data_IF_307892842065
#
_entry.id   IF_307892842065
#
_cell.length_a   1.000
_cell.length_b   1.000
_cell.length_c   1.000
_cell.angle_alpha   90.00
_cell.angle_beta   90.00
_cell.angle_gamma   90.00
#
_symmetry.space_group_name_H-M   'P 1'
#
loop_
_entity.id
_entity.type
_entity.pdbx_description
1 polymer ?
#
# COMPACT_ATOMS: atom_id res chain seq x y z
N UNK A 1 -13.19 -12.44 0.29
CA UNK A 1 -13.59 -11.58 1.14
C UNK A 1 -12.13 -11.05 2.58
N UNK A 2 -11.35 -11.51 1.94
CA UNK A 2 -10.20 -11.29 2.94
C UNK A 2 -9.64 -9.48 2.75
N UNK A 3 -9.64 -8.50 3.31
CA UNK A 3 -9.07 -7.54 2.81
C UNK A 3 -7.54 -7.05 3.19
N UNK A 4 -7.33 -6.54 2.12
CA UNK A 4 -5.54 -6.45 1.30
C UNK A 4 -5.30 -4.98 1.68
N UNK A 5 -3.84 -5.16 1.71
CA UNK A 5 -3.11 -3.97 1.89
C UNK A 5 -2.11 -4.40 2.00
N UNK A 6 -1.35 -3.19 0.69
CA UNK A 6 -0.02 -3.03 0.29
C UNK A 6 0.81 -2.49 1.49
N UNK A 7 2.26 -2.86 1.12
CA UNK A 7 3.48 -2.12 2.06
C UNK A 7 3.63 -0.71 0.78
N UNK A 8 4.38 0.79 1.39
CA UNK A 8 4.38 1.52 0.63
C UNK A 8 4.89 1.33 -0.91
N UNK A 9 6.06 -0.20 -1.19
CA UNK A 9 6.54 -0.06 -2.09
C UNK A 9 5.43 -0.84 -3.03
N UNK A 10 4.46 -1.74 -2.57
CA UNK A 10 3.09 -2.75 -3.11
C UNK A 10 2.67 -1.68 -3.64
N UNK A 11 2.31 -0.52 -3.33
CA UNK A 11 1.29 0.42 -4.05
C UNK A 11 1.15 0.71 -5.62
N UNK A 12 0.03 0.19 -5.70
CA UNK A 12 -0.12 -0.10 -7.28
C UNK A 12 -0.01 -1.57 -7.83
N UNK A 13 -0.26 -2.51 -7.14
CA UNK A 13 -0.12 -3.61 -6.95
C UNK A 13 -1.64 -4.36 -7.43
N UNK A 14 -2.63 -3.21 -6.65
CA UNK A 14 -4.22 -3.46 -6.85
C UNK A 14 -4.44 -2.15 -6.81
N UNK A 15 -5.55 -2.04 -7.55
CA UNK A 15 -5.99 -0.79 -7.72
C UNK A 15 -7.19 -0.15 -6.43
N UNK A 16 -7.53 0.81 -6.48
CA UNK A 16 -8.32 1.67 -5.28
C UNK A 16 -9.00 1.08 -5.48
N UNK A 17 -10.01 1.45 -6.65
CA UNK A 17 -11.49 0.44 -6.68
C UNK A 17 -12.05 -0.90 -6.24
N UNK A 18 -10.56 -1.43 -6.30
CA UNK A 18 -10.48 -3.17 -5.78
C UNK A 18 -11.24 -3.08 -4.56
N UNK A 19 -12.41 -4.05 -4.39
CA UNK A 19 -13.39 -4.08 -3.41
C UNK A 19 -12.68 -4.88 -2.40
N UNK A 20 -11.60 -5.20 -2.43
CA UNK A 20 -11.18 -6.29 -0.84
C UNK A 20 -10.06 -5.65 -0.99
N UNK A 21 -9.17 -4.15 -1.56
CA UNK A 21 -8.46 -3.49 -0.99
C UNK A 21 -8.63 -2.55 -0.08
N UNK A 22 -7.68 -2.08 0.47
CA UNK A 22 -7.66 -0.74 1.69
C UNK A 22 -6.65 -0.41 2.15
N UNK A 23 -5.80 -0.10 0.92
CA UNK A 23 -4.67 0.86 1.19
C UNK A 23 -3.49 0.38 1.61
N UNK A 24 -2.15 1.27 1.91
CA UNK A 24 -0.93 1.43 1.73
C UNK A 24 -1.22 1.21 4.02
N UNK A 25 -0.55 -0.04 4.01
CA UNK A 25 0.01 0.05 5.55
C UNK A 25 1.52 0.60 5.82
N UNK A 26 1.37 1.31 7.58
CA UNK A 26 3.01 1.54 8.10
C UNK A 26 3.12 2.82 8.23
N UNK A 27 4.11 3.65 8.30
CA UNK A 27 4.30 4.68 9.68
C UNK A 27 3.99 5.97 8.16
N UNK A 28 4.08 5.82 7.03
CA UNK A 28 3.40 6.36 6.44
C UNK A 28 1.89 6.12 5.40
N UNK A 29 1.76 5.14 6.11
CA UNK A 29 0.49 4.23 5.25
C UNK A 29 -0.67 5.05 6.17
N UNK A 30 -1.90 4.34 5.51
CA UNK A 30 -3.15 5.28 5.57
C UNK A 30 -3.78 4.89 6.52
N UNK A 31 -4.84 5.65 7.08
CA UNK A 31 -5.09 5.08 8.82
C UNK A 31 -6.61 3.97 8.63
N UNK A 32 -7.22 3.92 7.43
CA UNK A 32 -7.83 2.74 7.40
C UNK A 32 -6.95 1.25 7.78
N UNK A 33 -5.96 1.03 6.92
CA UNK A 33 -5.30 0.00 7.32
C UNK A 33 -4.63 -0.12 8.33
N UNK A 34 -3.91 1.49 8.72
CA UNK A 34 -3.54 1.03 10.03
C UNK A 34 -4.05 0.56 11.13
N UNK A 35 -5.77 1.33 11.40
CA UNK A 35 -6.77 1.06 12.12
C UNK A 35 -6.67 -0.47 12.14
N UNK A 36 -7.22 -1.26 10.47
CA UNK A 36 -7.79 -2.33 11.02
C UNK A 36 -6.52 -3.42 11.19
N UNK A 37 -5.38 -3.04 10.79
CA UNK A 37 -3.91 -4.17 11.42
C UNK A 37 -4.54 -4.15 12.90
N UNK A 38 -4.42 -3.64 14.06
CA UNK A 38 -4.61 -3.21 15.33
C UNK A 38 -5.53 -4.57 16.02
N UNK A 39 -6.94 -4.56 15.03
CA UNK A 39 -7.38 -6.21 15.42
C UNK A 39 -7.31 -7.22 14.85
N UNK A 40 -6.35 -6.92 13.66
CA UNK A 40 -6.34 -8.39 12.54
C UNK A 40 -5.77 -9.60 14.00
N UNK A 41 -6.12 -10.62 13.69
CA UNK A 41 -5.74 -12.13 13.97
C UNK A 41 -4.49 -12.59 13.30
N UNK A 42 -4.75 -12.78 12.44
CA UNK A 42 -4.04 -13.28 11.45
C UNK A 42 -3.53 -12.54 9.84
N UNK A 43 -2.34 -12.09 9.70
CA UNK A 43 -1.84 -11.88 8.75
C UNK A 43 -1.08 -12.70 7.69
N UNK A 44 -1.68 -12.60 6.53
CA UNK A 44 -0.93 -13.42 5.79
C UNK A 44 0.32 -12.12 4.92
N UNK A 45 1.68 -12.54 5.35
CA UNK A 45 2.59 -11.27 5.04
C UNK A 45 3.11 -12.40 3.10
N UNK A 46 2.79 -11.59 1.88
CA UNK A 46 3.49 -11.82 0.36
C UNK A 46 4.71 -10.78 0.16
N UNK A 47 5.73 -11.56 -0.21
CA UNK A 47 7.13 -11.11 -0.23
C UNK A 47 7.34 -9.63 -0.07
N UNK A 48 7.22 -9.18 0.78
CA UNK A 48 7.22 -8.42 2.31
C UNK A 48 8.48 -8.88 2.86
N UNK A 49 9.39 -7.69 3.64
CA UNK A 49 10.22 -8.01 4.79
C UNK A 49 9.73 -7.81 5.85
N UNK A 50 8.31 -6.83 5.91
CA UNK A 50 7.92 -6.35 6.96
C UNK A 50 8.94 -5.20 7.94
N UNK A 51 9.65 -4.82 6.96
CA UNK A 51 10.56 -3.34 7.94
C UNK A 51 9.69 -2.73 9.05
N UNK A 52 10.55 -2.32 9.96
CA UNK A 52 10.06 -1.13 10.98
C UNK A 52 8.86 -0.17 10.43
N UNK A 53 9.39 0.53 9.02
CA UNK A 53 8.15 1.04 8.30
C UNK A 53 6.90 1.01 7.98
N UNK A 54 6.98 -0.47 7.75
CA UNK A 54 5.80 -1.14 7.47
C UNK A 54 5.00 -1.52 8.76
N UNK A 55 5.90 -1.82 10.01
CA UNK A 55 5.09 -2.21 10.85
C UNK A 55 5.00 -1.41 11.92
N UNK A 56 5.14 -0.55 11.68
CA UNK A 56 4.98 0.59 12.74
C UNK A 56 5.98 0.65 13.99
N UNK A 57 7.07 -0.21 13.50
CA UNK A 57 7.92 -0.90 14.92
C UNK A 57 7.12 -1.54 15.72
N UNK A 58 6.07 -2.72 14.94
CA UNK A 58 4.80 -3.59 15.30
C UNK A 58 4.29 -2.51 16.32
N UNK A 59 3.72 -1.61 16.40
CA UNK A 59 2.60 -1.20 17.29
C UNK A 59 1.15 -0.97 15.70
N UNK A 60 1.48 -1.38 14.97
CA UNK A 60 0.14 -1.89 13.91
C UNK A 60 -0.76 -3.20 14.80
N UNK A 61 0.14 -4.10 14.91
CA UNK A 61 -0.45 -5.44 15.40
C UNK A 61 -0.63 -5.65 16.65
N UNK A 62 -1.64 -5.29 17.34
CA UNK A 62 -1.84 -5.22 18.99
C UNK A 62 -2.39 -5.94 19.69
N UNK A 63 -3.18 -7.36 18.63
CA UNK A 63 -3.79 -7.94 18.97
C UNK A 63 -2.94 -9.09 19.73
N UNK A 64 -3.80 -9.21 21.09
CA UNK A 64 -2.52 -10.73 21.69
C UNK A 64 -2.32 -11.46 21.24
N UNK A 65 -3.26 -11.96 20.25
CA UNK A 65 -3.43 -13.92 19.94
C UNK A 65 -3.35 -13.34 18.34
N UNK A 66 -2.18 -12.59 17.66
CA UNK A 66 -1.96 -12.11 16.45
C UNK A 66 -1.04 -13.28 15.83
N UNK A 67 -1.51 -14.08 14.55
CA UNK A 67 -0.32 -14.84 14.09
C UNK A 67 0.10 -14.49 12.44
N UNK A 68 1.01 -15.10 12.52
CA UNK A 68 1.88 -14.50 11.04
C UNK A 68 2.21 -15.60 10.26
N UNK A 69 1.38 -15.66 8.98
CA UNK A 69 2.08 -16.26 7.95
C UNK A 69 3.11 -15.37 6.99
N UNK A 70 4.05 -15.87 6.64
CA UNK A 70 4.57 -15.14 5.22
C UNK A 70 5.61 -16.06 4.40
N UNK A 71 4.89 -15.56 3.10
CA UNK A 71 5.40 -16.46 2.01
C UNK A 71 6.52 -15.39 1.22
N UNK A 72 7.73 -15.73 0.92
CA UNK A 72 8.96 -15.07 0.27
C UNK A 72 9.49 -16.12 0.00
N UNK A 73 10.37 -15.56 -0.79
CA UNK A 73 11.49 -16.49 -1.88
C UNK A 73 12.81 -16.11 -1.33
N UNK A 74 12.87 -15.07 -0.07
CA UNK A 74 14.61 -14.78 0.53
C UNK A 74 13.85 -15.39 2.00
N UNK A 75 14.18 -17.01 2.33
CA UNK A 75 14.57 -17.58 3.06
C UNK A 75 14.53 -16.76 4.49
N UNK A 76 15.40 -15.84 4.63
CA UNK A 76 15.65 -15.06 6.05
C UNK A 76 14.06 -14.07 6.20
N UNK A 77 13.93 -13.59 4.68
CA UNK A 77 12.66 -12.57 5.21
C UNK A 77 11.21 -13.51 5.63
N UNK A 78 11.23 -14.74 4.99
CA UNK A 78 9.90 -15.46 5.56
C UNK A 78 10.22 -15.96 6.55
N UNK A 79 11.05 -16.10 7.74
CA UNK A 79 11.35 -16.59 9.05
C UNK A 79 10.81 -15.57 9.94
N UNK A 80 11.18 -14.38 9.68
CA UNK A 80 11.20 -13.09 10.66
C UNK A 80 9.81 -12.84 11.58
N UNK A 81 10.02 -12.30 12.46
CA UNK A 81 9.32 -12.08 13.40
C UNK A 81 8.33 -13.52 13.71
N UNK A 82 8.74 -14.61 14.17
CA UNK A 82 8.25 -15.53 14.27
C UNK A 82 7.15 -15.97 13.38
N UNK A 83 7.19 -15.72 12.24
CA UNK A 83 6.08 -16.10 11.23
C UNK A 83 6.25 -17.52 11.07
N UNK A 84 5.32 -18.02 10.87
CA UNK A 84 4.78 -19.45 10.03
C UNK A 84 5.50 -19.34 8.56
N UNK A 85 6.41 -19.84 8.54
CA UNK A 85 7.09 -18.92 6.94
C UNK A 85 7.05 -20.38 6.25
N UNK A 86 6.86 -19.91 4.46
CA UNK A 86 6.43 -20.14 3.47
C UNK A 86 7.79 -19.95 2.36
N UNK A 87 8.78 -20.74 2.55
CA UNK A 87 9.85 -20.05 1.34
C UNK A 87 9.49 -20.31 0.02
N UNK A 88 9.15 -19.67 -0.97
CA UNK A 88 8.76 -19.87 -2.07
C UNK A 88 8.76 -18.74 -3.31
N UNK A 89 8.12 -19.60 -4.30
CA UNK A 89 7.08 -18.49 -5.51
C UNK A 89 6.14 -18.07 -5.26
N UNK A 90 5.99 -16.63 -4.51
CA UNK A 90 4.35 -15.85 -4.34
C UNK A 90 3.44 -16.39 -5.25
N UNK A 91 3.93 -16.28 -6.26
CA UNK A 91 2.13 -16.42 -7.60
C UNK A 91 1.91 -18.35 -7.11
N UNK A 92 2.80 -19.04 -7.28
CA UNK A 92 2.88 -20.40 -7.20
C UNK A 92 2.31 -20.83 -6.07
N UNK A 93 2.59 -20.10 -4.35
CA UNK A 93 2.12 -20.20 -3.38
C UNK A 93 1.05 -19.60 -3.39
N UNK A 94 0.41 -18.42 -4.01
CA UNK A 94 -1.13 -18.09 -3.81
C UNK A 94 -1.90 -18.87 -4.71
N UNK A 95 -1.53 -19.87 -5.74
CA UNK A 95 -2.27 -20.78 -6.31
C UNK A 95 -2.43 -21.87 -5.20
N UNK A 96 -1.76 -22.95 -5.32
CA UNK A 96 -1.93 -23.83 -4.04
C UNK A 96 -2.79 -23.14 -2.49
N UNK A 97 -2.42 -22.06 -2.11
CA UNK A 97 -3.04 -21.63 -1.08
C UNK A 97 -4.33 -21.71 -1.39
N UNK A 98 -5.00 -21.00 -2.83
CA UNK A 98 -6.57 -20.92 -3.10
C UNK A 98 -6.94 -22.10 -3.16
N UNK A 99 -6.29 -23.11 -4.09
CA UNK A 99 -6.54 -24.38 -4.61
C UNK A 99 -7.17 -24.96 -2.72
N UNK A 100 -6.29 -25.19 -1.89
CA UNK A 100 -6.75 -25.82 -0.66
C UNK A 100 -7.77 -25.01 0.24
N UNK A 101 -7.67 -24.32 0.00
CA UNK A 101 -8.49 -23.39 0.81
C UNK A 101 -10.19 -23.49 -0.26
N UNK A 102 -10.21 -23.69 -1.02
CA UNK A 102 -11.61 -24.08 -1.64
C UNK A 102 -12.63 -22.94 -1.50
N UNK A 103 -13.72 -23.82 -0.64
CA UNK A 103 -14.68 -22.62 -0.63
C UNK A 103 -14.76 -22.08 0.62
N UNK A 104 -13.53 -22.06 1.36
CA UNK A 104 -13.60 -21.16 2.76
C UNK A 104 -13.34 -19.71 2.51
N UNK A 105 -13.96 -18.77 3.61
CA UNK A 105 -14.09 -17.40 3.69
C UNK A 105 -13.95 -17.07 4.94
N UNK A 106 -13.63 -15.32 4.66
CA UNK A 106 -13.02 -14.92 5.94
C UNK A 106 -14.49 -14.58 6.36
N UNK A 107 -15.15 -14.12 7.40
CA UNK A 107 -16.22 -13.66 8.14
C UNK A 107 -16.51 -12.25 7.60
N UNK A 108 -17.48 -11.89 6.90
CA UNK A 108 -18.29 -11.05 6.17
C UNK A 108 -18.27 -9.93 7.40
N UNK A 109 -17.99 -10.00 8.71
CA UNK A 109 -17.83 -8.99 9.79
C UNK A 109 -16.81 -7.91 9.16
N UNK A 110 -15.37 -8.66 9.01
CA UNK A 110 -14.19 -8.42 9.03
C UNK A 110 -14.03 -7.13 7.74
N UNK A 111 -14.62 -8.30 6.42
CA UNK A 111 -14.96 -7.23 5.33
C UNK A 111 -15.59 -6.12 5.54
N UNK A 112 -16.44 -6.02 6.28
CA UNK A 112 -17.30 -4.99 6.25
C UNK A 112 -16.42 -3.45 7.41
N UNK A 113 -16.22 -4.10 7.48
CA UNK A 113 -15.15 -3.55 8.79
C UNK A 113 -14.39 -2.20 7.66
N UNK A 114 -14.05 -3.32 7.38
CA UNK A 114 -12.65 -3.29 6.12
C UNK A 114 -13.15 -1.99 5.36
N UNK A 115 -14.28 -1.84 4.68
CA UNK A 115 -14.59 -0.82 3.82
C UNK A 115 -15.18 0.42 4.53
N UNK A 116 -15.62 -0.05 5.91
CA UNK A 116 -15.68 1.49 6.70
C UNK A 116 -14.64 2.52 6.86
N UNK A 117 -13.54 1.44 7.47
CA UNK A 117 -12.38 2.06 7.58
C UNK A 117 -11.82 2.77 6.38
N UNK A 118 -11.84 2.46 5.77
CA UNK A 118 -11.47 3.30 3.74
C UNK A 118 -12.52 3.78 3.60
N UNK A 119 -13.69 4.62 4.13
CA UNK A 119 -14.71 4.99 3.40
C UNK A 119 -14.26 6.52 4.38
N UNK A 120 -14.22 5.81 5.15
CA UNK A 120 -13.75 6.96 6.46
C UNK A 120 -12.91 7.59 6.32
N UNK A 121 -11.65 6.96 5.86
CA UNK A 121 -10.40 7.79 5.48
C UNK A 121 -10.21 8.52 4.60
N UNK A 122 -11.35 7.62 3.10
CA UNK A 122 -11.23 8.43 1.92
C UNK A 122 -11.91 9.79 2.06
N UNK A 123 -12.76 10.05 3.09
CA UNK A 123 -13.35 11.50 3.28
C UNK A 123 -13.14 12.39 3.80
N UNK A 124 -11.82 11.91 4.43
CA UNK A 124 -10.71 12.73 5.15
C UNK A 124 -9.67 13.05 4.22
N UNK A 125 -9.05 12.20 3.76
CA UNK A 125 -8.47 12.53 2.50
C UNK A 125 -8.65 13.64 1.57
N UNK A 126 -10.13 13.27 1.36
CA UNK A 126 -10.47 14.22 0.29
C UNK A 126 -11.16 15.79 0.73
N UNK A 127 -11.32 15.91 1.62
CA UNK A 127 -11.71 17.11 3.02
C UNK A 127 -10.53 17.85 2.72
N UNK A 128 -8.97 17.62 2.90
CA UNK A 128 -7.40 18.11 2.89
C UNK A 128 -6.77 18.01 1.92
N UNK A 129 -7.35 17.00 1.10
CA UNK A 129 -6.56 17.37 -0.25
C UNK A 129 -7.42 18.47 -1.38
N UNK A 130 -8.43 18.57 -1.15
CA UNK A 130 -9.51 19.84 -2.03
C UNK A 130 -9.12 20.82 -2.43
N UNK A 131 -9.91 21.34 -3.30
CA UNK A 131 -9.58 22.55 -3.81
C UNK A 131 -9.42 23.67 -2.86
N UNK A 132 -8.43 24.52 -2.78
CA UNK A 132 -7.99 25.45 -2.01
C UNK A 132 -8.02 27.15 -2.67
N UNK A 133 -8.24 27.85 -1.89
CA UNK A 133 -8.15 29.70 -2.15
C UNK A 133 -7.15 29.79 -1.21
N UNK A 134 -6.04 29.71 -0.04
CA UNK A 134 -5.60 29.65 0.25
C UNK A 134 -3.87 30.12 -0.61
N UNK A 135 -3.65 31.25 0.01
CA UNK A 135 -2.08 31.92 -0.95
C UNK A 135 -0.97 30.66 -1.31
N UNK A 136 -1.08 30.20 0.40
CA UNK A 136 0.15 28.41 0.47
C UNK A 136 -0.95 27.51 0.56
N UNK A 137 -1.07 26.75 -0.63
CA UNK A 137 -1.40 25.47 -0.44
C UNK A 137 -0.60 24.53 0.26
N UNK A 138 -1.44 23.48 0.97
CA UNK A 138 -0.93 22.62 1.65
C UNK A 138 -0.61 21.21 0.74
N UNK A 139 0.87 20.19 1.13
CA UNK A 139 1.42 18.91 0.40
C UNK A 139 -0.05 18.23 -0.01
N UNK A 140 -0.96 17.80 0.58
CA UNK A 140 -1.75 17.02 0.26
C UNK A 140 -2.67 18.10 -0.64
N UNK A 141 -3.14 19.12 -0.83
CA UNK A 141 -3.72 20.16 -1.72
C UNK A 141 -3.05 20.48 -2.73
N UNK A 142 -1.44 20.17 -2.87
CA UNK A 142 -1.09 20.33 -4.28
C UNK A 142 -1.04 18.99 -4.68
N UNK A 143 -0.48 17.72 -4.15
CA UNK A 143 -0.78 16.81 -4.84
C UNK A 143 -2.08 16.22 -5.25
N UNK A 144 -3.06 16.51 -4.43
CA UNK A 144 -4.73 16.33 -4.79
C UNK A 144 -5.26 17.36 -5.80
N UNK A 145 -5.04 18.49 -6.71
CA UNK A 145 -4.26 19.11 -7.39
C UNK A 145 -4.02 18.09 -8.59
N UNK A 146 -2.64 17.96 -8.49
CA UNK A 146 -2.45 17.31 -9.90
C UNK A 146 -2.57 15.63 -9.61
N UNK A 147 -3.53 14.82 -8.87
CA UNK A 147 -4.07 13.59 -9.35
C UNK A 147 -5.44 13.70 -10.09
N UNK A 148 -5.98 15.00 -9.62
CA UNK A 148 -7.56 15.04 -10.17
C UNK A 148 -7.23 16.19 -11.33
N UNK A 149 -6.02 16.06 -12.12
CA UNK A 149 -5.92 16.43 -13.68
C UNK A 149 -4.97 15.61 -13.97
N UNK A 150 -4.22 14.28 -13.33
CA UNK A 150 -4.03 13.17 -13.92
C UNK A 150 -4.43 12.16 -14.85
N UNK A 151 -4.03 11.37 -15.86
CA UNK A 151 -5.14 10.04 -16.43
C UNK A 151 -4.65 9.02 -15.75
N UNK A 152 -5.55 8.09 -15.29
CA UNK A 152 -5.76 6.56 -14.57
C UNK A 152 -4.59 6.21 -14.89
N UNK A 153 -3.89 6.52 -15.72
CA UNK A 153 -2.49 5.69 -16.81
C UNK A 153 -1.09 6.39 -16.35
N UNK A 154 -1.14 7.45 -15.91
CA UNK A 154 -0.24 8.64 -15.52
C UNK A 154 0.75 7.55 -14.37
N UNK A 155 1.87 7.94 -14.08
CA UNK A 155 2.62 7.02 -13.04
C UNK A 155 3.45 8.29 -12.38
N UNK A 156 3.23 8.05 -11.18
CA UNK A 156 3.89 8.80 -10.06
C UNK A 156 4.93 8.41 -9.57
N UNK A 157 6.26 9.09 -9.49
CA UNK A 157 7.54 8.72 -8.65
C UNK A 157 7.57 9.16 -7.75
N UNK A 158 7.97 8.62 -6.80
CA UNK A 158 8.49 9.12 -5.43
C UNK A 158 9.85 8.62 -4.85
N UNK A 159 10.23 9.18 -3.84
CA UNK A 159 11.28 8.75 -2.75
C UNK A 159 11.70 9.19 -1.73
N UNK A 160 12.03 10.52 -1.54
CA UNK A 160 12.18 11.09 -0.21
C UNK A 160 11.99 12.03 0.23
N UNK A 161 11.53 12.35 1.52
CA UNK A 161 11.34 13.58 2.09
C UNK A 161 9.70 13.62 2.69
N UNK A 162 9.32 14.85 3.22
CA UNK A 162 7.82 14.75 3.95
C UNK A 162 6.93 14.61 2.47
N UNK A 163 7.09 15.16 1.60
CA UNK A 163 6.37 15.00 0.07
C UNK A 163 5.22 13.44 -0.07
N UNK A 164 6.79 12.75 0.08
CA UNK A 164 6.13 11.08 -0.09
C UNK A 164 5.00 10.33 0.79
N UNK A 165 5.02 11.12 1.62
CA UNK A 165 3.82 10.59 2.67
C UNK A 165 2.58 11.10 2.23
N UNK A 166 2.94 12.52 1.99
CA UNK A 166 1.57 12.65 1.17
C UNK A 166 0.99 11.90 0.10
N UNK A 167 2.12 11.82 -1.10
CA UNK A 167 1.69 11.13 -2.73
C UNK A 167 1.15 9.88 -2.22
N UNK A 168 1.89 8.92 -1.22
CA UNK A 168 1.17 7.89 -0.80
C UNK A 168 -0.37 7.89 0.03
N UNK A 169 -0.64 8.59 0.52
CA UNK A 169 -2.15 8.82 1.17
C UNK A 169 -3.01 9.77 0.05
N UNK A 170 -2.56 10.41 -0.44
CA UNK A 170 -3.36 10.96 -1.50
C UNK A 170 -3.54 10.51 -2.96
N UNK A 171 -2.67 10.13 -3.50
CA UNK A 171 -2.25 9.27 -5.16
C UNK A 171 -2.90 8.05 -5.02
N UNK A 172 -4.11 7.50 -5.49
CA UNK A 172 -4.81 6.30 -5.28
C UNK A 172 -4.82 6.01 -6.85
N UNK A 173 -3.97 4.67 -6.95
CA UNK A 173 -3.80 4.11 -8.08
C UNK A 173 -4.73 3.48 -9.10
N UNK A 174 -5.30 3.89 -10.33
CA UNK A 174 -6.36 3.84 -11.25
C UNK A 174 -6.44 2.86 -12.27
N UNK A 175 -4.68 2.42 -12.07
CA UNK A 175 -4.59 1.16 -12.99
C UNK A 175 -3.62 0.46 -12.26
N UNK A 176 -2.99 -0.36 -12.53
CA UNK A 176 -2.19 -1.27 -12.07
C UNK A 176 -0.55 -0.84 -12.58
N UNK A 177 0.40 -1.03 -11.27
CA UNK A 177 1.41 -0.38 -11.82
C UNK A 177 1.67 1.18 -12.24
N UNK A 178 0.89 1.93 -11.66
CA UNK A 178 1.27 3.10 -11.80
C UNK A 178 1.18 4.26 -10.79
N UNK A 179 2.27 3.48 -9.60
CA UNK A 179 2.87 4.32 -8.37
C UNK A 179 4.55 3.93 -8.44
N UNK A 180 5.23 4.43 -8.44
CA UNK A 180 6.44 3.81 -8.38
C UNK A 180 7.25 4.84 -6.46
N UNK A 181 7.77 4.20 -5.78
CA UNK A 181 8.57 4.75 -5.15
C UNK A 181 10.09 4.09 -4.34
N UNK A 182 11.14 4.80 -4.73
CA UNK A 182 12.40 4.15 -3.92
C UNK A 182 12.59 4.18 -2.94
N UNK A 183 12.28 3.22 -1.95
CA UNK A 183 12.24 2.96 -0.28
C UNK A 183 13.06 2.42 0.40
N UNK A 184 13.60 1.66 -0.21
CA UNK A 184 14.66 0.99 -0.24
C UNK A 184 15.74 1.82 1.08
N UNK A 185 16.43 2.49 0.21
CA UNK A 185 17.18 3.80 0.77
C UNK A 185 17.06 4.95 0.80
N UNK A 186 15.84 5.13 0.80
CA UNK A 186 15.16 6.87 0.48
C UNK A 186 16.14 7.75 -0.21
N UNK A 187 17.16 7.33 -1.30
CA UNK A 187 17.57 8.27 -2.14
C UNK A 187 16.93 9.55 -2.69
N UNK A 188 17.42 10.12 -1.96
CA UNK A 188 17.12 11.95 -2.74
C UNK A 188 17.31 11.79 -4.02
N UNK A 189 16.41 12.55 -4.68
CA UNK A 189 16.84 12.27 -6.61
C UNK A 189 16.00 11.41 -7.11
N UNK A 190 16.49 10.63 -6.68
CA UNK A 190 15.99 8.85 -7.63
C UNK A 190 14.36 9.33 -8.56
N UNK A 191 13.46 10.33 -7.81
CA UNK A 191 12.58 11.50 -8.25
C UNK A 191 12.90 11.33 -9.87
N UNK A 192 14.21 12.30 -10.64
CA UNK A 192 14.69 12.20 -11.39
C UNK A 192 14.88 11.25 -12.50
N UNK A 193 15.83 10.19 -11.64
CA UNK A 193 16.57 9.43 -12.80
C UNK A 193 15.70 8.20 -12.80
N UNK A 194 15.01 7.90 -11.86
CA UNK A 194 13.17 6.51 -11.94
C UNK A 194 12.29 7.52 -12.83
N UNK A 195 12.34 8.66 -12.53
CA UNK A 195 11.23 9.08 -13.68
C UNK A 195 11.79 9.24 -14.87
N UNK A 196 13.05 9.33 -15.47
CA UNK A 196 13.33 9.86 -16.60
C UNK A 196 13.27 7.96 -17.36
N UNK A 197 14.22 6.61 -16.55
CA UNK A 197 13.85 5.62 -17.12
C UNK A 197 12.47 4.82 -17.10
N UNK A 198 11.49 5.37 -16.21
CA UNK A 198 10.22 4.89 -16.81
C UNK A 198 9.49 5.50 -17.88
N UNK A 199 9.81 7.08 -18.43
CA UNK A 199 9.07 7.16 -19.65
C UNK A 199 9.49 6.89 -20.34
N UNK A 200 11.32 6.52 -20.55
CA UNK A 200 11.83 5.90 -21.89
C UNK A 200 11.40 4.66 -21.73
N UNK A 201 10.92 3.82 -20.43
CA UNK A 201 10.17 2.79 -20.87
C UNK A 201 8.96 2.59 -21.44
N UNK A 202 8.28 3.57 -21.07
CA UNK A 202 6.33 4.25 -21.40
C UNK A 202 6.11 5.37 -21.91
N UNK A 203 6.78 5.55 -23.11
CA UNK A 203 7.18 7.15 -23.54
C UNK A 203 5.09 7.40 -24.20
N UNK A 204 4.53 6.82 -24.07
CA UNK A 204 3.17 7.09 -24.35
C UNK A 204 2.53 7.57 -22.72
N UNK A 205 2.84 7.14 -21.83
CA UNK A 205 2.35 7.38 -20.40
C UNK A 205 2.88 8.82 -19.86
N UNK A 206 2.16 9.60 -19.21
CA UNK A 206 3.16 10.92 -18.37
C UNK A 206 3.69 9.89 -17.13
N UNK A 207 4.40 10.72 -16.79
CA UNK A 207 5.35 10.34 -15.05
C UNK A 207 5.32 11.72 -14.48
N UNK A 208 5.09 11.66 -13.73
CA UNK A 208 4.84 12.75 -12.55
C UNK A 208 5.47 12.72 -11.08
#
# INVERSE_FOLDING_TARGET
NIPVTSTVMGIGCMTHDDPYYISAIGCLGEGSSNSLSKDTDLALAIGTKLADFTTGSWTNFENPDFKLVSINAARFDANKHMAQAIVGDAKVSLIELSQALGNWKADDKWYKKSRLELKDWDSYVEKHSGPTNQKLPSYAQVIGACYRNSDPSDIAVTAAGGLVGEVIQVWKPRELNTHETEWGFSCMSYEISGALGIKMANPNKEVI
#
